data_IF_784626270525
#
_entry.id   IF_784626270525
#
_cell.length_a   1.000
_cell.length_b   1.000
_cell.length_c   1.000
_cell.angle_alpha   90.00
_cell.angle_beta   90.00
_cell.angle_gamma   90.00
#
_symmetry.space_group_name_H-M   'P 1'
#
loop_
_entity.id
_entity.type
_entity.pdbx_description
1 polymer ?
#
# COMPACT_ATOMS: atom_id res chain seq x y z
N UNK A 1 9.48 5.85 -24.10
CA UNK A 1 8.40 4.67 -24.24
C UNK A 1 8.52 4.92 -22.37
N UNK A 2 7.26 4.62 -21.96
CA UNK A 2 6.86 4.92 -20.31
C UNK A 2 7.55 3.64 -19.45
N UNK A 3 8.60 4.01 -18.70
CA UNK A 3 8.37 2.72 -17.76
C UNK A 3 7.65 2.40 -16.51
N UNK A 4 6.97 1.27 -16.14
CA UNK A 4 6.40 0.91 -15.27
C UNK A 4 7.06 -0.16 -14.16
N UNK A 5 6.90 0.50 -13.06
CA UNK A 5 7.32 -0.26 -11.75
C UNK A 5 6.16 -0.82 -11.38
N UNK A 6 6.02 -2.36 -10.88
CA UNK A 6 5.06 -2.88 -10.30
C UNK A 6 5.21 -3.45 -8.72
N UNK A 7 4.41 -3.34 -7.97
CA UNK A 7 4.69 -3.75 -6.72
C UNK A 7 3.95 -4.98 -6.49
N UNK A 8 3.92 -6.22 -6.75
CA UNK A 8 3.41 -7.46 -6.02
C UNK A 8 2.71 -6.86 -4.51
N UNK A 9 2.37 -8.08 -4.12
CA UNK A 9 1.68 -8.13 -2.66
C UNK A 9 2.97 -8.35 -1.67
N UNK A 10 2.83 -7.30 -0.96
CA UNK A 10 4.15 -6.97 -0.14
C UNK A 10 4.44 -7.06 1.28
N UNK A 11 3.11 -7.31 1.84
CA UNK A 11 2.38 -8.03 3.06
C UNK A 11 3.54 -7.14 4.27
N UNK A 12 3.83 -6.19 4.71
CA UNK A 12 3.93 -5.54 5.90
C UNK A 12 3.20 -6.02 7.18
N UNK A 13 4.32 -7.08 7.75
CA UNK A 13 3.34 -7.94 8.99
C UNK A 13 4.70 -7.77 10.22
N UNK A 14 3.73 -7.35 11.37
CA UNK A 14 4.75 -7.16 12.77
C UNK A 14 5.56 -8.13 13.06
N UNK A 15 5.55 -9.86 12.38
CA UNK A 15 6.61 -10.42 12.74
C UNK A 15 7.62 -10.56 12.24
N UNK A 16 7.82 -9.73 11.15
CA UNK A 16 9.21 -9.90 10.25
C UNK A 16 9.29 -8.41 10.02
N UNK A 17 10.91 -8.22 9.84
CA UNK A 17 10.93 -7.23 9.18
C UNK A 17 11.28 -6.39 8.36
N UNK A 18 11.05 -5.03 7.89
CA UNK A 18 11.07 -4.29 6.64
C UNK A 18 12.13 -3.95 5.86
N UNK A 19 13.11 -4.90 5.88
CA UNK A 19 14.15 -4.38 4.97
C UNK A 19 14.20 -4.63 4.28
N UNK A 20 13.46 -5.29 3.44
CA UNK A 20 12.72 -5.62 1.89
C UNK A 20 12.57 -4.01 1.34
N UNK A 21 11.44 -3.22 2.13
CA UNK A 21 11.27 -2.10 1.44
C UNK A 21 12.76 -1.06 1.21
N UNK A 22 13.50 -1.26 2.31
CA UNK A 22 14.95 -0.11 2.05
C UNK A 22 15.16 -0.89 0.72
N UNK A 23 15.54 -2.19 0.32
CA UNK A 23 16.16 -2.22 -1.08
C UNK A 23 15.39 -1.66 -2.04
N UNK A 24 13.62 -1.82 -2.04
CA UNK A 24 12.73 -1.56 -2.97
C UNK A 24 12.51 0.25 -2.92
N UNK A 25 12.71 0.37 -1.93
CA UNK A 25 13.10 2.31 -1.82
C UNK A 25 14.15 2.86 -2.61
N UNK A 26 15.53 2.26 -2.57
CA UNK A 26 17.07 2.54 -3.41
C UNK A 26 16.64 1.95 -4.61
N UNK A 27 15.73 0.68 -5.01
CA UNK A 27 15.60 0.14 -6.46
C UNK A 27 14.80 1.56 -7.02
N UNK A 28 13.51 1.89 -6.58
CA UNK A 28 13.08 3.07 -7.11
C UNK A 28 13.71 4.33 -7.27
N UNK A 29 14.33 4.76 -6.78
CA UNK A 29 15.20 5.56 -6.82
C UNK A 29 16.31 5.69 -8.07
N UNK A 30 17.15 4.42 -7.98
CA UNK A 30 18.12 4.03 -8.78
C UNK A 30 17.44 4.08 -10.37
N UNK A 31 16.22 3.37 -10.29
CA UNK A 31 15.15 2.96 -12.09
C UNK A 31 14.83 4.32 -12.31
N UNK A 32 14.14 5.05 -11.44
CA UNK A 32 13.87 6.44 -11.34
C UNK A 32 12.39 6.01 -12.84
N UNK A 33 11.61 5.03 -12.58
CA UNK A 33 10.38 4.48 -13.26
C UNK A 33 9.54 6.22 -13.41
N UNK A 34 8.93 6.13 -14.51
CA UNK A 34 7.44 7.32 -14.45
C UNK A 34 6.41 6.79 -13.92
N UNK A 35 6.21 5.47 -13.94
CA UNK A 35 4.49 5.11 -13.22
C UNK A 35 5.24 4.13 -12.33
N UNK A 36 4.48 3.98 -10.81
CA UNK A 36 4.73 3.25 -9.89
C UNK A 36 3.49 3.05 -9.09
N UNK A 37 3.08 1.70 -9.39
CA UNK A 37 1.48 0.64 -9.32
C UNK A 37 1.88 -0.30 -8.14
N UNK A 38 1.27 0.03 -7.39
CA UNK A 38 1.43 -1.17 -6.00
C UNK A 38 -0.37 -1.87 -6.07
N UNK A 39 -0.03 -3.26 -6.06
CA UNK A 39 -1.64 -3.98 -6.25
C UNK A 39 -2.08 -4.57 -5.49
N UNK A 40 -1.77 -3.60 -4.16
CA UNK A 40 -2.52 -3.95 -3.01
C UNK A 40 -1.49 -4.87 -2.07
N UNK A 41 -2.10 -5.44 -0.99
CA UNK A 41 -1.72 -6.20 0.29
C UNK A 41 -0.75 -5.83 0.84
N UNK A 42 -0.47 -4.79 0.35
CA UNK A 42 0.86 -3.99 1.40
C UNK A 42 1.07 -4.22 3.19
N UNK A 43 -0.30 -3.71 3.48
CA UNK A 43 -0.78 -4.19 4.80
C UNK A 43 -1.06 -5.52 4.83
N UNK A 44 -0.23 -6.34 5.76
CA UNK A 44 -1.10 -7.89 5.73
C UNK A 44 -2.35 -8.25 6.65
N UNK A 45 -2.00 -7.09 7.98
CA UNK A 45 -3.20 -7.15 8.65
C UNK A 45 -3.85 -8.36 8.92
N UNK A 46 -3.22 -9.20 9.82
CA UNK A 46 -3.39 -10.22 10.34
C UNK A 46 -3.76 -10.22 11.42
N UNK A 47 -4.21 -8.92 12.68
CA UNK A 47 -5.30 -9.20 13.73
C UNK A 47 -7.07 -8.64 13.26
N UNK A 48 -6.96 -8.53 11.54
CA UNK A 48 -8.05 -8.49 11.32
C UNK A 48 -8.73 -10.07 10.16
N UNK A 49 -7.78 -10.56 10.59
CA UNK A 49 -8.22 -12.34 9.69
C UNK A 49 -9.21 -12.87 10.42
N UNK A 50 -10.03 -13.14 9.32
CA UNK A 50 -11.38 -14.12 9.70
C UNK A 50 -10.95 -15.64 10.16
N UNK A 51 -10.04 -16.30 9.15
CA UNK A 51 -9.54 -17.11 9.21
C UNK A 51 -8.24 -17.92 10.21
N UNK A 52 -7.42 -16.60 10.61
CA UNK A 52 -6.23 -16.98 11.66
C UNK A 52 -6.83 -17.01 13.24
N UNK A 53 -5.59 -17.34 13.94
CA UNK A 53 -6.09 -16.89 15.56
C UNK A 53 -6.64 -15.26 15.35
N UNK A 54 -7.57 -14.65 15.15
CA UNK A 54 -7.98 -13.51 15.15
C UNK A 54 -9.74 -13.32 15.14
N UNK A 55 -10.06 -13.99 16.41
CA UNK A 55 -11.30 -13.63 16.39
C UNK A 55 -11.62 -12.89 18.07
N UNK A 56 -10.73 -12.06 18.66
CA UNK A 56 -10.91 -11.59 19.75
C UNK A 56 -9.88 -10.13 19.44
N UNK A 57 -10.70 -8.91 19.17
CA UNK A 57 -9.89 -7.89 18.92
C UNK A 57 -9.23 -7.55 20.16
N UNK A 58 -8.13 -7.94 19.90
CA UNK A 58 -7.09 -7.24 20.53
C UNK A 58 -6.54 -5.92 19.82
N UNK A 59 -7.34 -4.80 20.51
CA UNK A 59 -6.50 -3.48 19.83
C UNK A 59 -5.06 -3.24 19.50
N UNK A 60 -4.12 -3.80 20.79
CA UNK A 60 -2.55 -3.43 20.51
C UNK A 60 -2.61 -4.73 19.17
N UNK A 61 -2.88 -5.47 18.87
CA UNK A 61 -2.17 -6.10 17.27
C UNK A 61 -2.45 -4.94 16.52
N UNK A 62 -4.10 -4.56 16.12
CA UNK A 62 -4.24 -3.99 14.92
C UNK A 62 -3.25 -2.62 15.15
N UNK A 63 -3.12 -1.72 16.23
CA UNK A 63 -1.94 -0.99 16.12
C UNK A 63 -0.29 -1.21 15.58
N UNK A 64 -0.50 -2.56 16.02
CA UNK A 64 1.43 -3.32 15.46
C UNK A 64 0.94 -3.14 13.87
N UNK A 65 0.13 -4.01 13.78
CA UNK A 65 -0.76 -4.00 12.21
C UNK A 65 -0.16 -2.89 10.87
N UNK A 66 -0.84 -1.31 12.17
CA UNK A 66 -0.74 0.03 11.39
C UNK A 66 0.78 0.08 11.04
N UNK A 67 1.41 0.32 12.95
CA UNK A 67 2.76 0.95 12.51
C UNK A 67 3.85 -0.06 11.68
N UNK A 68 3.67 -1.10 11.37
CA UNK A 68 4.76 -2.02 10.78
C UNK A 68 4.48 -1.50 9.37
N UNK A 69 3.01 -1.23 8.94
CA UNK A 69 2.69 -0.29 7.65
C UNK A 69 3.39 0.87 7.84
N UNK A 70 3.03 1.73 8.44
CA UNK A 70 3.71 2.61 8.07
C UNK A 70 5.44 3.13 8.44
N UNK A 71 6.04 1.87 8.75
CA UNK A 71 7.80 1.85 8.85
C UNK A 71 7.67 1.38 7.21
N UNK A 72 7.22 0.19 6.68
CA UNK A 72 7.45 0.06 5.51
C UNK A 72 6.90 1.40 4.72
N UNK A 73 6.14 2.01 4.43
CA UNK A 73 5.81 2.89 3.56
C UNK A 73 7.49 4.13 3.72
N UNK A 74 7.56 4.16 5.44
CA UNK A 74 8.44 5.50 5.08
C UNK A 74 9.73 4.90 4.90
N UNK A 75 10.53 3.45 5.03
CA UNK A 75 11.29 2.40 4.28
C UNK A 75 10.86 2.83 2.48
N UNK A 76 10.27 2.56 2.18
CA UNK A 76 10.35 3.00 0.83
C UNK A 76 10.19 3.98 -0.31
N UNK A 77 9.84 4.94 0.38
CA UNK A 77 9.68 6.70 0.38
C UNK A 77 10.73 7.54 0.72
N UNK A 78 11.07 6.74 1.42
CA UNK A 78 12.35 7.49 2.40
C UNK A 78 13.61 8.13 1.45
N UNK A 79 14.25 7.23 0.83
CA UNK A 79 15.02 7.14 -0.44
C UNK A 79 14.37 8.45 -1.70
N UNK A 80 13.21 8.27 -2.14
CA UNK A 80 12.72 9.41 -2.52
C UNK A 80 12.45 10.34 -2.15
N UNK A 81 11.78 10.78 -0.64
CA UNK A 81 11.62 11.80 0.03
C UNK A 81 13.01 12.51 0.14
N UNK A 82 13.82 12.11 0.76
CA UNK A 82 15.35 12.59 0.60
C UNK A 82 15.83 13.12 -0.15
N UNK A 83 15.57 12.48 -1.34
CA UNK A 83 16.15 12.80 -3.10
C UNK A 83 15.56 13.85 -3.29
N UNK A 84 14.60 14.20 -2.94
CA UNK A 84 13.27 15.46 -3.65
C UNK A 84 14.26 16.84 -2.76
N UNK A 85 13.74 16.51 -1.33
CA UNK A 85 14.15 17.43 -0.71
C UNK A 85 15.74 17.78 -1.37
N UNK A 86 16.86 17.34 -1.03
CA UNK A 86 17.52 17.83 -2.05
C UNK A 86 17.97 18.53 -3.27
N UNK A 87 17.11 17.70 -4.04
CA UNK A 87 17.04 18.99 -5.41
C UNK A 87 16.22 20.32 -5.43
N UNK A 88 15.32 20.32 -4.40
CA UNK A 88 14.57 21.65 -3.87
C UNK A 88 15.31 22.53 -3.52
N UNK A 89 16.67 21.98 -2.65
CA UNK A 89 16.68 23.20 -2.03
C UNK A 89 18.11 23.81 -2.88
N UNK A 90 18.39 22.66 -4.19
CA UNK A 90 19.55 23.08 -4.73
C UNK A 90 18.68 23.72 -5.85
N UNK A 91 17.39 24.04 -6.26
CA UNK A 91 16.46 24.19 -7.44
C UNK A 91 16.89 23.26 -8.74
N UNK A 92 16.96 22.29 -8.61
CA UNK A 92 17.20 21.05 -9.71
C UNK A 92 16.08 20.45 -9.71
N UNK A 93 15.34 19.92 -10.90
CA UNK A 93 14.21 19.26 -10.92
C UNK A 93 13.78 18.03 -10.23
N UNK A 94 13.05 18.30 -9.65
CA UNK A 94 13.08 16.63 -8.89
C UNK A 94 12.03 15.50 -9.86
N UNK A 95 12.27 14.52 -8.76
CA UNK A 95 11.86 13.16 -9.53
C UNK A 95 10.35 13.16 -9.02
N UNK A 96 9.06 12.81 -9.93
CA UNK A 96 7.94 13.14 -9.31
C UNK A 96 7.40 11.89 -10.36
N UNK A 97 6.98 10.62 -10.35
CA UNK A 97 6.71 9.74 -11.13
C UNK A 97 5.18 9.75 -10.71
N UNK A 98 4.04 9.36 -11.44
CA UNK A 98 2.68 8.86 -11.06
C UNK A 98 2.74 7.30 -10.03
N UNK A 99 2.40 8.22 -8.83
CA UNK A 99 2.38 6.55 -7.94
C UNK A 99 0.81 5.95 -7.86
N UNK A 100 0.54 4.82 -7.70
CA UNK A 100 -0.68 4.40 -7.56
C UNK A 100 -0.68 3.23 -6.67
N UNK A 101 -2.31 3.25 -5.87
CA UNK A 101 -1.99 1.78 -5.40
C UNK A 101 -3.80 1.33 -5.38
N UNK A 102 -3.57 -0.47 -5.83
CA UNK A 102 -4.65 -0.47 -5.96
C UNK A 102 -5.56 -1.62 -4.35
N UNK A 103 -6.39 -1.83 -3.61
CA UNK A 103 -6.16 -2.20 -2.78
C UNK A 103 -6.22 -3.19 -2.63
N UNK A 104 -5.87 -4.44 -1.70
CA UNK A 104 -6.22 -5.99 -2.36
C UNK A 104 -6.85 -6.34 -0.78
N UNK A 105 -6.82 -7.62 -1.06
CA UNK A 105 -8.01 -8.20 0.19
C UNK A 105 -7.46 -8.56 1.61
N UNK A 106 -6.24 -7.53 1.82
CA UNK A 106 -5.99 -7.49 3.42
C UNK A 106 -6.25 -6.14 3.66
N UNK A 107 -6.16 -5.54 2.94
CA UNK A 107 -6.78 -3.59 3.31
C UNK A 107 -8.13 -3.96 3.34
N UNK A 108 -9.09 -4.68 2.95
CA UNK A 108 -10.06 -4.61 2.60
C UNK A 108 -10.74 -5.49 3.99
N UNK A 109 -10.27 -5.97 4.74
CA UNK A 109 -10.17 -6.82 6.03
C UNK A 109 -10.79 -5.55 7.12
N UNK A 110 -10.13 -4.10 7.00
CA UNK A 110 -10.50 -3.17 7.47
C UNK A 110 -11.70 -2.38 7.30
N UNK A 111 -12.61 -2.60 6.27
CA UNK A 111 -13.34 -1.94 5.50
C UNK A 111 -14.60 -3.17 6.16
N UNK A 112 -14.36 -4.47 5.76
CA UNK A 112 -15.21 -5.68 6.24
C UNK A 112 -15.46 -5.90 7.70
N UNK A 113 -14.09 -5.14 8.37
CA UNK A 113 -14.42 -5.48 10.20
C UNK A 113 -15.31 -4.20 10.61
N UNK A 114 -15.47 -3.06 10.09
CA UNK A 114 -16.35 -1.99 10.16
C UNK A 114 -17.62 -2.23 9.80
N UNK A 115 -18.11 -3.08 8.50
CA UNK A 115 -19.30 -3.38 8.25
C UNK A 115 -19.57 -3.96 9.23
N UNK A 116 -19.11 -5.20 9.94
CA UNK A 116 -19.61 -5.72 11.00
C UNK A 116 -19.78 -5.67 12.45
N UNK A 117 -18.99 -4.15 12.51
CA UNK A 117 -19.24 -3.47 14.27
C UNK A 117 -19.20 -2.06 13.34
N UNK A 118 -20.78 -1.85 13.63
CA UNK A 118 -20.48 -0.62 12.72
C UNK A 118 -20.31 0.98 13.62
N UNK A 119 -20.36 0.42 14.81
CA UNK A 119 -20.14 1.61 16.03
C UNK A 119 -18.46 1.84 15.93
N UNK A 120 -17.66 1.09 15.11
CA UNK A 120 -16.37 1.83 14.82
C UNK A 120 -15.91 2.34 13.60
N UNK A 121 -17.05 2.53 12.55
CA UNK A 121 -17.22 3.42 11.66
C UNK A 121 -16.23 4.54 11.64
N UNK A 122 -17.06 5.12 12.89
CA UNK A 122 -16.28 6.94 12.93
C UNK A 122 -14.58 6.65 13.40
N UNK A 123 -14.54 5.98 13.67
CA UNK A 123 -13.18 5.31 14.18
C UNK A 123 -11.94 4.22 13.42
N UNK A 124 -11.97 4.02 12.86
CA UNK A 124 -11.56 2.73 12.13
C UNK A 124 -12.16 2.95 10.77
N UNK A 125 -11.07 3.18 9.57
CA UNK A 125 -11.31 2.90 8.20
C UNK A 125 -10.21 2.71 7.32
N UNK A 126 -10.16 3.10 6.40
CA UNK A 126 -9.03 2.60 5.33
C UNK A 126 -7.54 3.53 5.81
N UNK A 127 -8.08 4.73 5.92
CA UNK A 127 -6.92 6.06 6.57
C UNK A 127 -6.15 5.87 7.30
N UNK A 128 -6.46 5.39 8.23
CA UNK A 128 -5.63 4.49 9.31
C UNK A 128 -4.29 4.01 8.82
N UNK A 129 -3.82 3.61 7.75
CA UNK A 129 -2.70 2.69 6.68
C UNK A 129 -1.87 4.16 6.04
N UNK A 130 -2.73 5.48 6.15
CA UNK A 130 -2.35 6.54 6.27
C UNK A 130 -1.59 6.55 4.30
N UNK A 131 -2.10 5.91 3.53
CA UNK A 131 -1.79 5.55 1.87
C UNK A 131 -2.15 6.91 0.98
N UNK A 132 -2.82 7.76 1.83
CA UNK A 132 -3.23 8.99 0.73
C UNK A 132 -1.66 9.86 0.81
N UNK A 133 -1.27 10.08 1.78
CA UNK A 133 0.64 10.86 1.64
C UNK A 133 1.49 10.02 0.74
N UNK A 134 1.03 8.77 0.51
CA UNK A 134 2.32 8.28 -0.46
C UNK A 134 2.27 7.65 -1.86
N UNK A 135 0.64 7.72 -1.71
CA UNK A 135 -0.23 7.33 -3.53
C UNK A 135 -0.83 8.87 -3.84
N UNK A 136 -1.38 8.64 -4.91
CA UNK A 136 -1.49 9.60 -5.60
C UNK A 136 -3.21 9.40 -6.01
N UNK A 137 -3.30 8.20 -6.45
CA UNK A 137 -4.79 7.51 -6.64
C UNK A 137 -4.42 6.15 -5.44
N UNK A 138 -5.54 5.90 -4.92
CA UNK A 138 -5.73 4.76 -4.36
C UNK A 138 -7.57 3.89 -5.04
N UNK A 139 -7.07 2.91 -5.70
CA UNK A 139 -8.30 1.91 -6.45
C UNK A 139 -8.74 1.47 -5.15
N UNK A 140 -10.17 1.18 -4.76
CA UNK A 140 -10.35 0.03 -3.80
C UNK A 140 -10.39 -1.27 -4.31
N UNK A 141 -10.65 -1.69 -3.46
CA UNK A 141 -10.48 -3.51 -3.74
C UNK A 141 -11.55 -4.08 -4.70
N UNK A 142 -11.40 -4.77 -5.73
CA UNK A 142 -12.22 -5.48 -6.86
C UNK A 142 -12.35 -4.49 -8.06
N UNK A 143 -12.14 -2.83 -7.41
CA UNK A 143 -11.90 -2.04 -8.72
C UNK A 143 -10.78 -2.36 -9.78
N UNK A 144 -10.66 -1.47 -10.94
CA UNK A 144 -9.85 -1.34 -11.86
C UNK A 144 -8.92 -0.09 -12.02
N UNK A 145 -7.91 0.09 -11.60
CA UNK A 145 -6.99 1.23 -12.45
C UNK A 145 -6.47 0.76 -13.85
N UNK A 146 -6.85 2.10 -14.77
CA UNK A 146 -5.86 2.40 -15.73
C UNK A 146 -5.18 3.37 -16.19
N UNK A 147 -3.57 3.18 -16.44
CA UNK A 147 -2.42 4.04 -16.76
C UNK A 147 -2.00 3.65 -18.05
N UNK A 148 -1.89 4.86 -18.69
CA UNK A 148 -1.05 4.19 -20.39
C UNK A 148 -2.12 3.36 -21.14
N UNK A 149 -3.16 3.34 -20.99
CA UNK A 149 -4.08 1.95 -22.07
C UNK A 149 -3.77 0.54 -21.36
N UNK A 150 -3.03 0.24 -19.52
CA UNK A 150 -2.68 -0.91 -19.62
C UNK A 150 -3.31 -0.64 -18.01
N UNK A 151 -4.60 -1.71 -17.47
CA UNK A 151 -5.29 -2.09 -16.76
C UNK A 151 -4.45 -3.24 -15.23
N UNK A 152 -5.00 -2.25 -14.58
CA UNK A 152 -4.25 -3.08 -12.83
C UNK A 152 -5.37 -3.51 -11.96
N UNK A 153 -5.11 -4.56 -11.28
CA UNK A 153 -6.06 -4.69 -9.69
C UNK A 153 -5.24 -5.67 -9.32
N UNK A 154 -6.00 -5.74 -8.39
CA UNK A 154 -5.17 -6.75 -7.11
C UNK A 154 -5.24 -8.19 -7.74
N UNK A 155 -7.08 -8.59 -8.16
CA UNK A 155 -6.96 -9.27 -9.60
C UNK A 155 -8.05 -9.23 -10.35
N UNK A 156 -7.59 -10.03 -11.75
CA UNK A 156 -9.36 -9.70 -12.56
C UNK A 156 -10.24 -10.81 -12.24
N UNK A 157 -11.17 -10.23 -11.80
CA UNK A 157 -12.38 -11.51 -11.80
C UNK A 157 -12.31 -12.77 -12.87
N UNK A 158 -12.12 -13.55 -13.22
CA UNK A 158 -12.30 -15.09 -13.82
C UNK A 158 -13.64 -14.98 -13.95
N UNK A 159 -14.10 -14.42 -15.32
CA UNK A 159 -15.81 -14.82 -14.97
C UNK A 159 -16.28 -16.15 -14.74
N UNK A 160 -17.29 -16.66 -14.38
CA UNK A 160 -18.10 -17.66 -13.68
C UNK A 160 -17.06 -19.09 -14.53
N UNK A 161 -16.42 -19.61 -13.18
CA UNK A 161 -15.99 -20.96 -13.88
C UNK A 161 -17.14 -22.00 -14.00
N UNK A 162 -17.58 -21.65 -15.05
CA UNK A 162 -18.46 -23.10 -15.70
C UNK A 162 -18.32 -24.64 -15.19
#
# INVERSE_FOLDING_TARGET
MTTHLIIPDAHAHYQYDNIRFDWLGKFILDRKPEVIVCLGDLSDMPSLSQHGEGLSFEGRRLKEDVAVTHDALERMWGPFNKYNARRRKNKDKQYRPRKAIVLGNHEDRITRYCENTPQLHEWLDISILNYENYFDEITPFRNTLTIDRISYSHYFATGVSG
#
